data_IF_893072213487
#
_entry.id   IF_893072213487
#
_cell.length_a   1.000
_cell.length_b   1.000
_cell.length_c   1.000
_cell.angle_alpha   90.00
_cell.angle_beta   90.00
_cell.angle_gamma   90.00
#
_symmetry.space_group_name_H-M   'P 1'
#
loop_
_entity.id
_entity.type
_entity.pdbx_description
1 polymer ?
#
# COMPACT_ATOMS: atom_id res chain seq x y z
N UNK A 1 -6.75 19.56 -3.92
CA UNK A 1 -6.32 17.82 -4.32
C UNK A 1 -5.56 18.35 -3.49
N UNK A 2 -5.04 16.92 -2.66
CA UNK A 2 -4.34 16.52 -1.48
C UNK A 2 -2.89 16.08 -1.84
N UNK A 3 -1.90 16.10 -2.01
CA UNK A 3 -0.27 15.74 -2.22
C UNK A 3 0.50 15.74 -1.03
N UNK A 4 1.44 14.86 -1.46
CA UNK A 4 2.90 15.25 -0.60
C UNK A 4 3.77 16.37 -0.97
N UNK A 5 4.35 16.94 0.24
CA UNK A 5 5.14 17.57 0.13
C UNK A 5 6.53 17.25 -0.77
N UNK A 6 6.98 18.47 -1.99
CA UNK A 6 8.53 18.00 -2.37
C UNK A 6 9.36 17.59 -1.94
N UNK A 7 9.56 18.14 -0.65
CA UNK A 7 10.77 18.24 0.40
C UNK A 7 10.20 17.05 0.93
N UNK A 8 10.94 15.67 1.06
CA UNK A 8 10.77 14.40 1.94
C UNK A 8 12.28 13.82 2.32
N UNK A 9 11.99 12.65 2.73
CA UNK A 9 13.29 11.81 3.15
C UNK A 9 13.72 11.25 1.68
N UNK A 10 15.53 11.33 1.65
CA UNK A 10 16.43 11.20 0.45
C UNK A 10 15.92 9.83 -0.08
N UNK A 11 15.09 8.84 0.69
CA UNK A 11 14.95 7.49 0.29
C UNK A 11 13.35 7.14 -0.41
N UNK A 12 13.04 8.18 -0.34
CA UNK A 12 11.74 8.30 -1.22
C UNK A 12 11.94 9.27 -2.41
N UNK A 13 10.79 8.30 -3.62
CA UNK A 13 10.73 8.93 -4.50
C UNK A 13 8.80 9.13 -4.91
N UNK A 14 8.70 10.71 -5.11
CA UNK A 14 7.34 11.18 -5.25
C UNK A 14 6.84 10.51 -6.80
N UNK A 15 5.88 10.49 -6.84
CA UNK A 15 5.35 9.66 -8.65
C UNK A 15 4.10 10.54 -8.05
N UNK A 16 3.59 10.35 -9.35
CA UNK A 16 2.05 10.46 -10.09
C UNK A 16 1.47 12.26 -9.58
N UNK A 17 2.38 12.96 -9.51
CA UNK A 17 2.18 14.62 -9.31
C UNK A 17 2.62 14.72 -7.74
N UNK A 18 2.72 14.22 -7.14
CA UNK A 18 3.62 14.16 -5.62
C UNK A 18 1.93 13.54 -5.02
N UNK A 19 1.54 12.48 -5.57
CA UNK A 19 0.02 11.95 -5.06
C UNK A 19 0.26 10.24 -4.51
N UNK A 20 1.69 10.10 -5.15
CA UNK A 20 2.34 8.67 -4.57
C UNK A 20 3.73 8.89 -3.98
N UNK A 21 4.46 8.24 -2.77
CA UNK A 21 5.27 8.20 -2.18
C UNK A 21 5.86 6.69 -1.99
N UNK A 22 7.15 6.42 -2.64
CA UNK A 22 7.53 5.04 -3.02
C UNK A 22 8.90 4.70 -2.52
N UNK A 23 9.47 4.56 -1.23
CA UNK A 23 10.36 4.09 -0.97
C UNK A 23 11.71 3.49 -2.19
N UNK A 24 12.69 4.57 -2.15
CA UNK A 24 14.13 3.74 -3.37
C UNK A 24 14.48 2.72 -2.62
N UNK A 25 15.18 1.64 -3.40
CA UNK A 25 15.89 0.52 -3.10
C UNK A 25 15.41 -0.77 -1.85
N UNK A 26 14.04 -1.18 -2.03
CA UNK A 26 12.96 -1.33 -1.29
C UNK A 26 13.63 -2.78 -0.29
N UNK A 27 14.61 -3.26 -0.62
CA UNK A 27 15.89 -4.58 0.30
C UNK A 27 16.65 -3.80 1.09
N UNK A 28 17.57 -2.93 0.41
CA UNK A 28 18.60 -2.42 1.09
C UNK A 28 18.63 -1.50 1.56
N UNK A 29 18.04 0.02 1.83
CA UNK A 29 18.20 1.28 2.17
C UNK A 29 17.10 1.31 3.62
N UNK A 30 18.16 2.06 4.40
CA UNK A 30 17.04 2.34 5.91
C UNK A 30 17.10 3.53 5.91
N UNK A 31 15.55 3.64 7.01
CA UNK A 31 15.75 4.88 7.28
C UNK A 31 15.30 5.98 6.20
N UNK A 32 14.94 7.36 6.03
CA UNK A 32 14.76 8.58 5.56
C UNK A 32 13.53 8.40 4.72
N UNK A 33 12.76 7.85 5.21
CA UNK A 33 11.40 7.37 4.43
C UNK A 33 10.25 8.53 4.81
N UNK A 34 10.79 9.23 5.64
CA UNK A 34 9.36 10.47 5.55
C UNK A 34 8.70 11.10 4.42
N UNK A 35 7.46 11.07 4.56
CA UNK A 35 6.70 12.49 3.82
C UNK A 35 5.88 12.74 4.62
N UNK A 36 5.64 14.48 4.13
CA UNK A 36 5.03 15.68 4.51
C UNK A 36 3.42 15.57 3.46
N UNK A 37 2.69 16.02 4.34
CA UNK A 37 1.13 16.55 3.38
C UNK A 37 1.78 17.98 3.12
N UNK A 38 1.69 18.60 1.94
CA UNK A 38 1.85 19.38 1.45
C UNK A 38 1.62 21.00 1.85
N UNK A 39 0.67 20.69 2.39
CA UNK A 39 -0.44 21.95 3.35
C UNK A 39 -0.57 21.56 4.73
N UNK A 40 -0.75 22.52 5.61
CA UNK A 40 -1.29 22.21 7.27
C UNK A 40 -2.45 20.97 7.23
N UNK A 41 -2.34 20.00 8.22
CA UNK A 41 -3.90 19.78 8.09
C UNK A 41 -5.02 20.89 8.38
N UNK A 42 -6.38 20.57 8.24
CA UNK A 42 -7.30 21.47 8.26
C UNK A 42 -8.03 20.76 9.38
N UNK A 43 -8.90 21.35 10.59
CA UNK A 43 -9.51 20.55 11.56
C UNK A 43 -10.51 19.70 10.84
N UNK A 44 -10.86 18.76 11.53
CA UNK A 44 -12.11 17.57 10.95
C UNK A 44 -12.05 17.07 9.41
N UNK A 45 -10.98 17.19 9.04
CA UNK A 45 -10.96 16.81 7.40
C UNK A 45 -9.62 15.66 7.45
N UNK A 46 -9.85 14.63 7.01
CA UNK A 46 -9.18 13.18 7.22
C UNK A 46 -8.05 13.27 5.96
N UNK A 47 -6.40 13.16 6.31
CA UNK A 47 -5.93 12.49 5.18
C UNK A 47 -5.69 11.29 5.19
N UNK A 48 -6.54 11.08 4.37
CA UNK A 48 -6.10 9.61 3.63
C UNK A 48 -5.10 9.01 3.00
N UNK A 49 -4.43 8.11 3.20
CA UNK A 49 -3.65 7.41 2.16
C UNK A 49 -3.79 5.98 1.93
N UNK A 50 -3.67 5.46 1.06
CA UNK A 50 -3.59 3.86 0.69
C UNK A 50 -2.19 3.48 0.86
N UNK A 51 -2.23 2.37 1.54
CA UNK A 51 -1.33 0.78 1.16
C UNK A 51 -1.23 0.44 0.18
N UNK A 52 0.11 0.60 -0.84
CA UNK A 52 -0.15 0.09 -2.65
C UNK A 52 1.10 -0.97 -2.52
N UNK A 53 2.09 -1.20 -1.72
CA UNK A 53 3.10 -2.12 -1.75
C UNK A 53 3.57 -2.31 -0.17
N UNK A 54 4.29 -3.72 -0.26
CA UNK A 54 4.59 -4.01 0.88
C UNK A 54 5.87 -5.24 0.65
N UNK A 55 6.80 -5.27 1.39
CA UNK A 55 8.06 -6.17 1.53
C UNK A 55 7.99 -7.21 2.57
N UNK A 56 7.84 -8.39 3.21
CA UNK A 56 8.10 -8.93 4.59
C UNK A 56 9.32 -9.16 4.61
N UNK A 57 9.79 -8.12 5.20
CA UNK A 57 11.34 -8.66 5.01
C UNK A 57 12.30 -7.64 6.51
N UNK A 58 11.48 -6.52 6.97
CA UNK A 58 11.83 -5.67 7.57
C UNK A 58 11.33 -5.39 9.31
N UNK A 59 9.94 -6.31 9.20
CA UNK A 59 9.18 -6.40 10.84
C UNK A 59 8.77 -5.55 11.06
N UNK A 60 8.88 -4.26 10.82
CA UNK A 60 8.85 -2.59 11.10
C UNK A 60 7.49 -2.59 10.25
N UNK A 61 6.23 -1.66 11.39
CA UNK A 61 5.58 -1.07 10.78
C UNK A 61 5.91 0.60 9.86
N UNK A 62 5.20 0.82 8.90
CA UNK A 62 5.07 2.53 8.94
C UNK A 62 4.59 3.24 9.92
N UNK A 63 5.02 4.56 9.58
CA UNK A 63 4.66 5.14 10.80
C UNK A 63 3.75 6.98 10.52
N UNK A 64 2.90 7.04 11.37
CA UNK A 64 1.78 7.82 10.30
C UNK A 64 1.30 8.54 11.84
N UNK A 65 1.56 10.16 11.78
CA UNK A 65 1.71 11.20 12.57
C UNK A 65 1.57 12.82 12.18
N UNK A 66 1.81 13.59 12.77
CA UNK A 66 2.30 14.92 12.54
C UNK A 66 3.40 15.37 13.05
N UNK A 67 3.55 16.46 13.03
CA UNK A 67 4.36 17.57 13.26
C UNK A 67 4.39 19.31 12.76
N UNK A 68 4.91 20.21 13.69
CA UNK A 68 4.50 21.43 13.87
C UNK A 68 5.55 21.84 12.68
N UNK A 69 7.22 21.08 12.17
CA UNK A 69 7.99 21.52 11.41
C UNK A 69 7.44 21.83 9.90
N UNK A 70 7.64 23.30 9.62
CA UNK A 70 7.30 23.57 8.11
C UNK A 70 8.27 22.91 7.32
N UNK A 71 7.70 21.84 6.50
CA UNK A 71 8.91 20.83 5.42
C UNK A 71 9.28 22.09 4.85
N UNK A 72 8.95 22.82 4.18
CA UNK A 72 10.28 23.61 3.36
C UNK A 72 11.76 24.26 3.62
N UNK A 73 11.58 23.98 5.84
CA UNK A 73 12.59 24.50 6.31
C UNK A 73 13.30 23.11 6.47
N UNK A 74 13.09 22.25 6.16
CA UNK A 74 13.88 20.97 6.44
C UNK A 74 15.41 20.48 6.05
N UNK A 75 16.32 20.52 6.02
CA UNK A 75 17.48 20.78 4.86
C UNK A 75 17.84 18.76 5.46
N UNK A 76 17.49 18.26 6.57
CA UNK A 76 17.70 16.93 6.81
C UNK A 76 16.87 16.03 7.57
N UNK A 77 16.06 15.62 6.52
CA UNK A 77 14.81 14.41 6.58
C UNK A 77 15.40 12.95 7.16
N UNK A 78 15.52 12.73 8.86
CA UNK A 78 16.06 11.21 9.02
C UNK A 78 14.83 10.55 8.84
N UNK A 79 14.85 9.42 9.87
CA UNK A 79 13.48 8.27 10.09
C UNK A 79 12.65 9.01 11.09
N UNK A 80 11.38 9.17 11.65
CA UNK A 80 10.75 9.59 12.01
C UNK A 80 10.76 9.69 13.65
N UNK A 81 11.66 8.81 14.59
CA UNK A 81 12.28 9.08 15.77
C UNK A 81 12.86 10.12 15.75
N UNK A 82 13.32 10.64 15.23
CA UNK A 82 14.22 11.37 15.16
C UNK A 82 13.86 13.27 15.00
N UNK A 83 12.57 13.14 14.45
CA UNK A 83 12.00 13.76 13.82
C UNK A 83 11.83 14.66 15.55
N UNK A 84 11.73 15.74 15.67
CA UNK A 84 11.74 16.74 16.74
C UNK A 84 10.15 17.69 16.37
N UNK A 85 9.12 17.79 17.59
CA UNK A 85 7.92 18.51 17.38
C UNK A 85 7.29 17.37 16.75
N UNK A 86 7.24 16.17 17.20
CA UNK A 86 6.39 15.04 16.49
C UNK A 86 5.51 14.30 17.22
N UNK A 87 4.36 13.83 16.48
CA UNK A 87 3.35 13.11 17.27
C UNK A 87 2.94 11.90 16.26
N UNK A 88 3.61 10.75 16.76
CA UNK A 88 3.75 9.44 15.48
C UNK A 88 3.20 8.17 15.98
N UNK A 89 2.14 7.38 15.60
CA UNK A 89 2.18 5.96 15.74
C UNK A 89 2.94 5.24 14.81
N UNK A 90 3.45 4.29 15.45
CA UNK A 90 4.50 2.96 14.76
C UNK A 90 3.82 1.79 15.18
N UNK A 91 3.28 0.98 14.93
CA UNK A 91 2.62 -0.40 15.28
C UNK A 91 1.85 0.32 15.87
N UNK A 92 1.58 -0.10 16.85
CA UNK A 92 0.63 0.24 18.51
C UNK A 92 1.36 1.34 19.26
N UNK A 93 2.35 1.41 19.16
CA UNK A 93 3.15 2.66 20.38
C UNK A 93 3.04 3.87 19.69
N UNK A 94 2.33 4.87 20.39
CA UNK A 94 2.36 6.85 20.06
C UNK A 94 3.84 6.49 20.62
N UNK A 95 4.44 7.46 19.74
CA UNK A 95 5.75 8.59 20.03
C UNK A 95 5.65 10.28 19.82
N UNK A 96 5.72 10.40 21.43
CA UNK A 96 6.58 12.58 20.86
C UNK A 96 7.71 12.46 21.04
N UNK A 97 7.95 13.50 19.89
CA UNK A 97 9.66 13.36 19.84
C UNK A 97 10.59 12.35 19.68
N UNK A 98 9.85 11.59 19.67
CA UNK A 98 10.88 9.96 19.09
C UNK A 98 11.07 8.83 20.65
N UNK A 99 10.12 10.17 21.70
CA UNK A 99 9.69 8.74 23.15
C UNK A 99 8.63 8.27 23.46
N UNK A 100 8.54 7.28 22.96
CA UNK A 100 7.21 6.24 23.69
C UNK A 100 6.48 6.96 24.75
N UNK A 101 5.30 7.47 24.73
CA UNK A 101 4.44 7.58 25.39
C UNK A 101 3.08 7.03 26.00
N UNK A 102 2.73 5.61 25.35
CA UNK A 102 1.64 4.99 25.05
C UNK A 102 1.65 3.89 24.16
N UNK A 103 0.59 2.95 24.49
CA UNK A 103 0.28 2.37 23.18
C UNK A 103 -1.59 2.86 22.53
N UNK A 104 -1.55 2.41 21.83
CA UNK A 104 -3.20 2.60 20.95
C UNK A 104 -3.99 1.55 20.20
N UNK A 105 -4.92 1.82 20.20
CA UNK A 105 -6.05 0.40 19.83
C UNK A 105 -5.56 0.17 18.18
N UNK A 106 -5.35 1.26 17.30
CA UNK A 106 -5.10 0.72 15.98
C UNK A 106 -3.30 0.21 15.97
N UNK A 107 -3.10 -1.05 15.12
CA UNK A 107 -1.83 -1.18 15.06
C UNK A 107 -1.76 -1.29 13.56
N UNK A 108 -0.49 -0.46 12.88
CA UNK A 108 0.15 -0.34 11.68
C UNK A 108 0.73 -1.41 11.37
N UNK A 109 1.62 -2.66 12.14
CA UNK A 109 2.08 -4.09 11.51
C UNK A 109 0.93 -4.69 11.17
N UNK A 110 -0.55 -4.45 11.41
CA UNK A 110 -1.41 -5.48 10.75
C UNK A 110 -1.65 -4.95 9.54
N UNK A 111 -1.09 -3.83 9.04
CA UNK A 111 -2.24 -3.27 7.32
C UNK A 111 -1.56 -4.05 6.66
N UNK A 112 -2.53 -4.35 5.67
CA UNK A 112 -2.23 -4.83 4.30
C UNK A 112 -1.80 -3.79 3.13
N UNK A 113 -1.83 -4.70 1.58
CA UNK A 113 -1.89 -3.89 0.61
C UNK A 113 -3.27 -3.47 0.51
N UNK A 114 -3.73 -2.42 -0.03
CA UNK A 114 -5.42 -1.85 -0.18
C UNK A 114 -5.75 -0.98 1.43
N UNK A 115 -5.16 -1.20 2.53
CA UNK A 115 -5.52 -0.34 3.73
C UNK A 115 -5.84 1.12 3.32
N UNK A 116 -6.41 1.52 3.78
CA UNK A 116 -6.81 3.27 3.55
C UNK A 116 -6.75 3.83 5.38
N UNK A 117 -5.28 4.31 5.18
CA UNK A 117 -4.55 4.66 6.70
C UNK A 117 -5.17 6.75 6.60
N UNK A 118 -6.00 6.88 7.49
CA UNK A 118 -6.07 8.31 7.60
C UNK A 118 -5.59 9.05 9.22
N UNK A 119 -5.12 10.06 8.62
CA UNK A 119 -4.76 11.03 9.75
C UNK A 119 -5.89 12.91 9.99
N UNK A 120 -6.43 12.52 11.29
CA UNK A 120 -7.09 13.82 11.40
C UNK A 120 -7.31 14.18 12.62
N UNK A 121 -6.34 15.77 12.33
CA UNK A 121 -6.44 16.83 13.58
C UNK A 121 -8.29 16.97 13.76
N UNK A 122 -8.91 16.76 15.31
CA UNK A 122 -9.68 17.04 15.18
C UNK A 122 -9.74 18.79 16.01
N UNK A 123 -11.16 19.11 15.80
CA UNK A 123 -11.56 20.80 16.41
C UNK A 123 -10.61 20.95 17.47
N UNK A 124 -11.02 20.25 18.60
CA UNK A 124 -10.54 19.92 20.20
C UNK A 124 -9.00 20.06 20.02
N UNK A 125 -8.48 19.93 19.58
CA UNK A 125 -6.98 19.90 18.80
C UNK A 125 -6.08 18.52 19.26
N UNK A 126 -7.53 17.18 19.46
CA UNK A 126 -6.74 16.20 19.05
C UNK A 126 -6.45 15.31 18.18
N UNK A 127 -5.64 14.78 17.80
CA UNK A 127 -5.07 13.64 16.73
C UNK A 127 -5.71 12.33 16.87
N UNK A 128 -5.97 12.28 15.63
CA UNK A 128 -7.21 10.68 15.35
C UNK A 128 -6.73 10.49 14.61
N UNK A 129 -6.24 8.68 14.43
CA UNK A 129 -5.64 7.54 13.11
C UNK A 129 -7.22 6.88 12.93
N UNK A 130 -7.58 7.15 11.08
CA UNK A 130 -8.35 6.03 10.61
C UNK A 130 -8.02 5.15 9.95
N UNK A 131 -8.95 3.61 10.33
CA UNK A 131 -8.40 2.69 9.28
C UNK A 131 -9.67 2.41 8.70
N UNK A 132 -9.55 2.23 7.25
CA UNK A 132 -10.79 2.08 6.04
C UNK A 132 -11.87 2.80 6.68
N UNK A 133 -11.66 4.30 6.85
CA UNK A 133 -12.76 5.22 6.96
C UNK A 133 -13.06 5.14 8.27
N UNK A 134 -12.94 4.23 9.42
CA UNK A 134 -13.20 4.35 10.74
C UNK A 134 -11.98 5.10 11.72
N UNK A 135 -13.04 5.79 12.28
CA UNK A 135 -11.84 6.47 13.28
C UNK A 135 -11.61 5.40 14.94
N UNK A 136 -10.31 5.48 15.31
CA UNK A 136 -9.81 5.12 16.14
C UNK A 136 -10.22 5.93 17.22
N UNK A 137 -10.42 6.58 17.06
CA UNK A 137 -10.41 7.60 18.99
C UNK A 137 -8.77 8.48 19.15
N UNK A 138 -9.01 9.36 20.35
CA UNK A 138 -7.74 10.34 20.12
C UNK A 138 -6.47 9.12 20.40
N UNK A 139 -5.75 9.46 19.95
CA UNK A 139 -4.12 8.99 19.77
C UNK A 139 -3.34 10.49 20.51
N UNK A 140 -4.06 11.51 20.51
CA UNK A 140 -2.68 12.72 21.30
C UNK A 140 -3.88 13.93 20.89
N UNK A 141 -3.71 14.39 22.32
CA UNK A 141 -3.92 15.77 23.00
C UNK A 141 -3.43 17.02 22.49
N UNK A 142 -4.03 18.39 22.81
CA UNK A 142 -3.02 19.30 23.10
C UNK A 142 -2.10 19.81 21.86
N UNK A 143 -2.72 19.22 20.55
CA UNK A 143 -1.60 19.16 19.37
C UNK A 143 -1.54 21.03 19.24
N UNK A 144 -0.52 21.55 18.84
CA UNK A 144 -0.14 22.80 18.28
C UNK A 144 -1.41 23.37 17.26
N UNK A 145 -1.80 24.37 16.72
CA UNK A 145 -2.80 24.83 16.00
C UNK A 145 -2.61 24.55 14.82
N UNK A 146 -1.30 24.57 13.88
CA UNK A 146 -1.12 24.72 12.76
C UNK A 146 0.17 23.16 12.82
N UNK A 147 -0.03 21.90 11.91
CA UNK A 147 0.36 20.68 12.36
C UNK A 147 0.43 19.85 10.26
N UNK A 148 1.31 19.64 10.07
CA UNK A 148 1.48 18.86 8.54
C UNK A 148 1.43 17.33 9.32
N UNK A 149 0.99 16.41 7.97
CA UNK A 149 0.76 15.48 8.42
C UNK A 149 2.30 14.65 7.79
N UNK A 150 2.68 13.40 8.64
CA UNK A 150 3.85 12.82 8.50
C UNK A 150 3.30 11.08 8.06
N UNK A 151 3.96 10.71 7.18
CA UNK A 151 4.03 9.73 6.50
C UNK A 151 5.24 9.15 6.66
N UNK A 152 5.79 8.40 7.44
CA UNK A 152 7.13 7.43 7.28
C UNK A 152 6.96 6.18 6.21
N UNK A 153 6.98 6.18 5.48
CA UNK A 153 7.36 4.97 4.20
C UNK A 153 8.66 4.16 4.65
N UNK A 154 8.01 3.70 5.88
CA UNK A 154 9.41 2.47 6.05
C UNK A 154 8.80 1.54 7.02
N UNK A 155 9.82 0.01 7.04
CA UNK A 155 9.66 -0.95 7.61
C UNK A 155 8.53 -2.35 6.57
N UNK A 156 8.22 -2.14 6.73
CA UNK A 156 7.46 -3.83 5.20
C UNK A 156 6.46 -2.78 4.37
N UNK A 157 6.41 -1.25 4.73
CA UNK A 157 5.74 -0.51 3.85
C UNK A 157 6.41 -0.05 2.72
N UNK A 158 6.35 -0.35 1.49
CA UNK A 158 7.25 -0.35 -0.03
C UNK A 158 6.83 1.56 -0.49
N UNK A 159 5.32 1.59 -0.55
CA UNK A 159 4.63 2.58 -1.37
C UNK A 159 3.09 2.94 -0.34
N UNK A 160 2.89 3.86 -1.24
CA UNK A 160 1.76 4.57 -0.39
C UNK A 160 1.08 5.75 -1.11
N UNK A 161 0.04 5.89 -1.41
CA UNK A 161 -0.78 7.02 -2.39
C UNK A 161 -1.77 7.74 -1.46
N UNK A 162 -1.91 8.96 -1.92
CA UNK A 162 -3.14 9.89 -1.11
C UNK A 162 -4.48 9.35 -2.37
N UNK A 163 -5.07 9.29 -1.04
CA UNK A 163 -6.60 9.07 -1.83
C UNK A 163 -7.40 10.72 -1.58
N UNK A 164 -7.55 11.43 -3.23
CA UNK A 164 -8.30 12.12 -3.35
C UNK A 164 -9.65 11.97 -3.67
N UNK A 165 -10.58 11.95 -2.64
CA UNK A 165 -12.33 11.63 -3.14
C UNK A 165 -12.53 13.18 -3.67
N UNK A 166 -12.76 12.26 -4.83
CA UNK A 166 -13.28 13.99 -6.08
C UNK A 166 -14.61 14.03 -5.23
N UNK A 167 -14.55 14.90 -5.14
CA UNK A 167 -15.96 15.79 -4.80
C UNK A 167 -17.14 15.44 -5.63
N UNK A 168 -17.62 14.27 -5.88
CA UNK A 168 -19.26 13.71 -6.31
C UNK A 168 -20.30 14.31 -6.06
N UNK A 169 -20.91 15.42 -6.46
CA UNK A 169 -21.91 15.93 -6.35
C UNK A 169 -22.80 15.23 -7.18
N UNK A 170 -23.48 14.12 -6.19
CA UNK A 170 -24.96 13.61 -6.57
C UNK A 170 -25.03 12.93 -7.85
N UNK A 171 -25.52 11.37 -7.60
CA UNK A 171 -26.61 10.91 -8.21
C UNK A 171 -26.34 9.17 -8.22
N UNK A 172 -27.08 8.71 -6.66
CA UNK A 172 -27.07 7.21 -6.69
C UNK A 172 -27.20 6.60 -7.69
N UNK A 173 -26.44 5.12 -7.89
CA UNK A 173 -26.84 4.11 -8.10
C UNK A 173 -26.08 2.87 -7.16
N UNK A 174 -26.25 1.26 -6.58
CA UNK A 174 -25.99 0.53 -6.62
C UNK A 174 -25.85 -0.06 -7.32
N UNK A 175 -24.26 -0.76 -7.62
CA UNK A 175 -23.81 -1.70 -8.20
C UNK A 175 -22.73 -2.92 -8.02
N UNK A 176 -23.18 -4.16 -8.01
CA UNK A 176 -22.29 -5.18 -7.71
C UNK A 176 -20.98 -5.34 -8.21
N UNK A 177 -19.79 -6.16 -7.61
CA UNK A 177 -18.67 -6.94 -7.75
C UNK A 177 -19.23 -7.53 -9.11
N UNK A 178 -18.44 -7.25 -9.97
CA UNK A 178 -17.94 -8.07 -11.22
C UNK A 178 -16.53 -7.55 -11.74
N UNK A 179 -15.25 -7.73 -11.61
CA UNK A 179 -14.52 -7.63 -13.16
C UNK A 179 -13.65 -9.17 -13.21
N UNK A 180 -14.78 -9.73 -14.45
CA UNK A 180 -13.78 -10.67 -15.53
C UNK A 180 -13.15 -10.03 -16.22
N UNK A 181 -11.81 -10.37 -15.68
CA UNK A 181 -10.57 -10.04 -16.88
C UNK A 181 -10.30 -10.96 -17.93
N UNK A 182 -10.79 -10.24 -18.90
CA UNK A 182 -10.75 -10.73 -20.32
C UNK A 182 -9.58 -10.24 -20.74
N UNK A 183 -8.72 -11.85 -20.58
CA UNK A 183 -7.34 -11.70 -21.34
C UNK A 183 -7.25 -11.20 -22.50
N UNK A 184 -6.39 -10.52 -23.59
CA UNK A 184 -6.52 -10.03 -24.89
C UNK A 184 -5.43 -10.98 -25.59
N UNK A 185 -6.29 -11.80 -26.63
CA UNK A 185 -5.03 -12.66 -27.66
C UNK A 185 -5.10 -13.94 -27.55
N UNK A 186 -4.38 -15.00 -28.13
CA UNK A 186 -4.20 -16.39 -27.66
C UNK A 186 -3.39 -16.39 -26.97
N UNK A 187 -3.62 -17.80 -25.84
CA UNK A 187 -3.07 -18.50 -25.16
C UNK A 187 -1.47 -18.55 -25.44
N UNK A 188 -0.99 -19.19 -26.95
CA UNK A 188 0.45 -19.26 -27.42
C UNK A 188 0.96 -18.04 -27.52
N UNK A 189 0.19 -16.86 -27.33
CA UNK A 189 0.64 -15.44 -27.69
C UNK A 189 1.50 -14.76 -26.88
N UNK A 190 0.74 -15.33 -25.34
CA UNK A 190 0.80 -14.93 -24.16
C UNK A 190 2.49 -14.96 -23.74
N UNK A 191 3.12 -13.19 -23.34
CA UNK A 191 4.24 -13.64 -22.85
C UNK A 191 4.50 -14.22 -21.17
N UNK A 192 5.31 -13.90 -20.35
CA UNK A 192 5.53 -15.15 -19.25
C UNK A 192 4.47 -13.67 -17.84
N UNK A 193 4.70 -12.49 -18.52
CA UNK A 193 3.55 -11.60 -17.52
C UNK A 193 2.03 -11.60 -17.44
N UNK A 194 1.49 -11.75 -18.86
CA UNK A 194 0.38 -12.71 -19.31
C UNK A 194 0.00 -13.65 -18.67
N UNK A 195 0.74 -14.61 -18.82
CA UNK A 195 0.70 -16.11 -18.18
C UNK A 195 0.65 -16.00 -16.81
N UNK A 196 1.57 -14.75 -15.88
CA UNK A 196 1.17 -14.51 -14.40
C UNK A 196 -0.35 -13.92 -13.96
N UNK A 197 -0.15 -12.88 -14.93
CA UNK A 197 -2.07 -12.33 -14.55
C UNK A 197 -2.96 -13.68 -14.58
N UNK A 198 -2.73 -14.36 -15.82
CA UNK A 198 -3.44 -15.46 -16.19
C UNK A 198 -3.46 -16.14 -14.66
N UNK A 199 -2.52 -16.70 -13.82
CA UNK A 199 -2.88 -17.91 -12.98
C UNK A 199 -2.92 -16.70 -11.74
N UNK A 200 -3.00 -15.44 -11.40
CA UNK A 200 -3.01 -14.67 -10.36
C UNK A 200 -4.53 -14.98 -10.73
N UNK A 201 -5.17 -14.91 -11.79
CA UNK A 201 -6.47 -14.38 -12.01
C UNK A 201 -7.58 -15.08 -11.12
N UNK A 202 -7.12 -16.74 -11.12
CA UNK A 202 -7.62 -18.07 -10.92
C UNK A 202 -7.67 -17.77 -9.02
N UNK A 203 -8.55 -18.22 -8.63
CA UNK A 203 -8.82 -17.96 -7.07
C UNK A 203 -7.65 -19.61 -6.61
N UNK A 204 -6.84 -18.74 -5.33
CA UNK A 204 -6.16 -19.63 -4.59
C UNK A 204 -4.68 -19.73 -5.31
N UNK A 205 -4.55 -19.23 -6.98
CA UNK A 205 -3.69 -19.86 -7.59
C UNK A 205 -2.19 -18.38 -7.08
N UNK A 206 -2.25 -17.35 -7.11
CA UNK A 206 -1.65 -16.45 -6.58
C UNK A 206 0.01 -16.87 -6.10
N UNK A 207 -0.18 -17.53 -5.09
CA UNK A 207 1.33 -18.30 -4.63
C UNK A 207 2.12 -18.77 -5.38
N UNK A 208 1.47 -19.43 -6.75
CA UNK A 208 2.52 -20.33 -7.36
C UNK A 208 3.07 -19.23 -8.80
N UNK A 209 2.39 -17.75 -8.74
CA UNK A 209 2.81 -17.10 -9.55
C UNK A 209 4.31 -17.10 -10.04
N UNK A 210 4.96 -16.43 -8.67
CA UNK A 210 6.21 -16.88 -8.70
C UNK A 210 7.31 -17.86 -9.48
N UNK A 211 6.97 -19.17 -9.03
CA UNK A 211 7.45 -20.17 -10.29
C UNK A 211 6.88 -20.46 -11.06
N UNK A 212 6.06 -19.61 -11.42
CA UNK A 212 5.70 -19.03 -13.26
C UNK A 212 6.56 -18.39 -14.17
N UNK A 213 6.80 -17.27 -13.09
CA UNK A 213 8.03 -16.51 -13.20
C UNK A 213 9.31 -16.99 -13.39
N UNK A 214 9.65 -17.79 -12.11
CA UNK A 214 11.14 -18.23 -12.74
C UNK A 214 11.82 -18.97 -13.79
N UNK A 215 10.70 -19.94 -13.64
CA UNK A 215 10.78 -20.36 -15.07
C UNK A 215 10.03 -20.44 -15.84
N UNK A 216 10.04 -19.26 -16.03
CA UNK A 216 9.85 -18.31 -17.47
C UNK A 216 8.46 -18.66 -18.11
N UNK A 217 7.65 -19.27 -17.72
CA UNK A 217 6.24 -20.11 -18.48
C UNK A 217 6.03 -18.78 -19.26
N UNK A 218 5.94 -18.61 -20.85
CA UNK A 218 5.43 -18.05 -21.61
C UNK A 218 4.14 -18.78 -21.73
N UNK A 219 2.78 -18.33 -22.71
CA UNK A 219 1.35 -19.10 -22.74
C UNK A 219 1.95 -20.69 -23.66
N UNK A 220 2.59 -20.33 -24.88
CA UNK A 220 3.07 -21.25 -25.54
C UNK A 220 3.71 -22.78 -24.39
N UNK A 221 4.71 -22.09 -23.65
CA UNK A 221 4.81 -23.41 -22.41
C UNK A 221 3.76 -23.95 -21.68
N UNK A 222 2.77 -22.76 -21.51
CA UNK A 222 1.69 -23.00 -20.58
C UNK A 222 1.02 -24.11 -21.31
N UNK A 223 0.49 -24.09 -22.42
CA UNK A 223 -0.07 -24.80 -22.93
C UNK A 223 0.23 -26.88 -23.42
N UNK A 224 1.82 -26.70 -23.19
CA UNK A 224 2.32 -27.89 -22.79
C UNK A 224 1.92 -28.77 -21.65
N UNK A 225 2.00 -27.79 -20.81
CA UNK A 225 2.08 -28.55 -19.33
C UNK A 225 0.42 -29.08 -18.92
N UNK A 226 0.73 -30.42 -18.35
CA UNK A 226 -1.04 -30.89 -18.26
C UNK A 226 -0.97 -30.55 -16.06
N UNK A 227 -1.86 -31.34 -16.25
CA UNK A 227 -2.27 -31.37 -14.33
C UNK A 227 -1.12 -32.33 -13.83
N UNK A 228 -0.62 -33.10 -13.97
CA UNK A 228 0.53 -33.46 -13.37
C UNK A 228 1.89 -32.81 -13.36
N UNK A 229 1.88 -32.38 -14.30
CA UNK A 229 3.34 -31.40 -14.68
C UNK A 229 2.69 -29.83 -13.17
N UNK A 230 1.56 -29.84 -13.51
CA UNK A 230 1.30 -28.74 -12.34
C UNK A 230 1.33 -28.84 -11.27
N UNK A 231 1.41 -30.08 -10.83
CA UNK A 231 1.38 -30.92 -9.46
C UNK A 231 2.93 -31.12 -9.16
N UNK A 232 3.21 -31.80 -9.79
CA UNK A 232 4.88 -31.85 -9.45
C UNK A 232 6.25 -31.06 -9.59
N UNK A 233 5.88 -30.27 -10.78
CA UNK A 233 7.14 -29.28 -10.77
C UNK A 233 6.01 -27.77 -10.24
N UNK A 234 5.41 -27.21 -10.29
CA UNK A 234 4.48 -26.38 -9.76
C UNK A 234 4.11 -26.56 -8.25
N UNK A 235 4.27 -27.89 -7.83
CA UNK A 235 3.74 -27.79 -6.45
C UNK A 235 2.60 -27.81 -6.20
N UNK A 236 1.81 -27.72 -7.05
CA UNK A 236 0.49 -27.37 -7.01
C UNK A 236 -0.37 -28.33 -6.08
N UNK A 237 -1.41 -28.29 -5.43
CA UNK A 237 -2.30 -29.14 -5.00
C UNK A 237 -3.36 -29.80 -6.84
N UNK A 238 -3.92 -30.71 -6.63
CA UNK A 238 -4.48 -31.09 -7.92
C UNK A 238 -5.59 -30.44 -8.11
N UNK A 239 -6.43 -30.11 -6.97
CA UNK A 239 -7.91 -29.13 -7.49
C UNK A 239 -7.61 -27.75 -7.87
N UNK A 240 -6.31 -26.92 -8.05
CA UNK A 240 -5.65 -25.93 -7.78
C UNK A 240 -5.16 -26.23 -9.88
N UNK A 241 -4.33 -27.55 -10.29
CA UNK A 241 -3.78 -28.01 -11.16
C UNK A 241 -5.48 -27.68 -12.44
N UNK A 242 -6.14 -28.32 -11.92
CA UNK A 242 -7.44 -28.44 -12.76
C UNK A 242 -8.27 -27.52 -12.78
N UNK A 243 -8.55 -26.62 -11.64
CA UNK A 243 -9.08 -25.27 -12.20
C UNK A 243 -8.34 -24.55 -13.33
N UNK A 244 -6.54 -24.45 -12.98
CA UNK A 244 -5.43 -23.57 -14.27
C UNK A 244 -5.87 -24.23 -15.48
N UNK A 245 -6.01 -25.94 -15.81
CA UNK A 245 -6.38 -26.43 -17.31
C UNK A 245 -7.67 -26.10 -17.15
N UNK A 246 -8.55 -25.60 -16.34
CA UNK A 246 -9.95 -25.54 -17.31
C UNK A 246 -10.23 -24.39 -17.45
N UNK A 247 -9.40 -23.12 -16.63
CA UNK A 247 -9.64 -22.21 -17.59
C UNK A 247 -9.05 -21.73 -18.12
N UNK A 248 -7.45 -22.32 -18.82
CA UNK A 248 -7.16 -21.97 -19.67
C UNK A 248 -7.58 -22.51 -21.18
N UNK A 249 -8.89 -23.27 -20.84
CA UNK A 249 -9.60 -24.10 -21.77
C UNK A 249 -10.77 -22.94 -22.47
N UNK A 250 -11.06 -22.11 -22.04
CA UNK A 250 -11.94 -20.82 -21.88
C UNK A 250 -11.72 -19.77 -23.24
N UNK A 251 -9.90 -19.87 -23.38
CA UNK A 251 -9.31 -19.17 -24.26
C UNK A 251 -8.94 -19.85 -25.39
N UNK A 252 -9.41 -21.15 -25.66
CA UNK A 252 -8.88 -22.03 -26.80
C UNK A 252 -9.85 -22.04 -27.86
N UNK A 253 -11.27 -21.98 -27.05
CA UNK A 253 -12.46 -22.63 -27.50
C UNK A 253 -12.97 -20.72 -28.30
N UNK A 254 -12.46 -19.91 -28.17
CA UNK A 254 -12.39 -18.59 -29.13
C UNK A 254 -12.04 -18.79 -30.25
N UNK A 255 -12.23 -19.36 -30.95
CA UNK A 255 -11.99 -19.96 -32.76
C UNK A 255 -12.48 -18.81 -33.52
#
# INVERSE_FOLDING_TARGET
MWKFHRICGRNISLENNCTTAKRLNQTNVYGNGICFTNTPLVNGKVYEIQVDEQVNIWGLALGLGVTTNIPSDLTEIHWGLKLKESWILYGNSLFKNGKMIGSYSLNLNKRQVGDKLGIMKASDNTLHFHLNGIDHGEAFSNLPEVVYGVVDVYGDCCQVSIINKESASVAGAQVAIKKSSNFSGRPAEWNVQTVCEFIESIPDCAPYVKKFRSEHVNGAALLELDKKDLKEFFEMPLGLAVNVCSHLKKYEEKK
#
